data_IF_192574903130
#
_entry.id   IF_192574903130
#
_cell.length_a   1.000
_cell.length_b   1.000
_cell.length_c   1.000
_cell.angle_alpha   90.00
_cell.angle_beta   90.00
_cell.angle_gamma   90.00
#
_symmetry.space_group_name_H-M   'P 1'
#
loop_
_entity.id
_entity.type
_entity.pdbx_description
1 polymer ?
#
# COMPACT_ATOMS: atom_id res chain seq x y z
N UNK A 1 -41.45 24.72 35.08
CA UNK A 1 -41.24 24.05 33.88
C UNK A 1 -40.06 23.38 33.72
N UNK A 2 -39.14 22.50 33.75
CA UNK A 2 -37.52 22.02 33.73
C UNK A 2 -37.28 21.46 32.58
N UNK A 3 -36.65 21.86 31.66
CA UNK A 3 -35.90 21.00 30.49
C UNK A 3 -34.81 20.01 30.67
N UNK A 4 -35.04 18.81 29.95
CA UNK A 4 -34.91 17.37 30.29
C UNK A 4 -33.57 17.50 29.29
N UNK A 5 -32.56 17.21 30.01
CA UNK A 5 -31.18 16.72 30.08
C UNK A 5 -30.71 15.93 28.89
N UNK A 6 -30.28 16.13 27.45
CA UNK A 6 -29.85 14.95 27.03
C UNK A 6 -28.92 14.03 26.81
N UNK A 7 -29.38 12.65 26.41
CA UNK A 7 -28.58 11.88 27.65
C UNK A 7 -27.33 11.28 26.39
N UNK A 8 -26.18 11.52 26.23
CA UNK A 8 -25.18 11.35 25.29
C UNK A 8 -24.97 9.95 25.33
N UNK A 9 -25.37 9.46 24.23
CA UNK A 9 -25.16 7.67 23.92
C UNK A 9 -23.72 7.37 23.83
N UNK A 10 -23.27 6.80 24.85
CA UNK A 10 -21.82 6.24 24.98
C UNK A 10 -21.73 4.57 24.72
N UNK A 11 -22.25 4.53 23.96
CA UNK A 11 -22.42 2.93 22.83
C UNK A 11 -21.90 2.72 22.12
N UNK A 12 -21.28 3.50 21.14
CA UNK A 12 -20.49 3.17 20.01
C UNK A 12 -19.02 3.48 20.05
N UNK A 13 -18.50 3.85 21.33
CA UNK A 13 -16.84 3.17 21.41
C UNK A 13 -16.38 1.48 21.66
N UNK A 14 -17.90 0.82 21.89
CA UNK A 14 -17.06 -0.82 21.84
C UNK A 14 -17.07 -1.45 21.49
N UNK A 15 -17.60 -1.64 20.34
CA UNK A 15 -17.79 -2.33 19.06
C UNK A 15 -15.98 -2.45 18.54
N UNK A 16 -15.28 -1.27 18.49
CA UNK A 16 -14.00 -1.79 17.65
C UNK A 16 -12.93 -2.48 18.30
N UNK A 17 -13.30 -2.90 19.66
CA UNK A 17 -12.20 -3.89 20.25
C UNK A 17 -11.75 -5.44 20.36
N UNK A 18 -12.25 -5.62 19.50
CA UNK A 18 -12.90 -7.12 19.49
C UNK A 18 -12.62 -7.80 18.06
N UNK A 19 -12.02 -7.06 17.15
CA UNK A 19 -11.64 -8.09 15.89
C UNK A 19 -10.23 -8.39 15.57
N UNK A 20 -9.28 -7.79 16.45
CA UNK A 20 -8.05 -7.73 16.93
C UNK A 20 -7.29 -8.82 17.04
N UNK A 21 -8.10 -9.74 17.93
CA UNK A 21 -7.19 -11.03 19.28
C UNK A 21 -7.26 -12.55 18.95
N UNK A 22 -7.46 -12.09 17.52
CA UNK A 22 -7.52 -13.59 17.09
C UNK A 22 -6.28 -14.17 15.64
N UNK A 23 -5.42 -13.45 15.48
CA UNK A 23 -4.47 -14.18 15.29
C UNK A 23 -2.89 -14.11 16.24
N UNK A 24 -3.12 -14.95 16.80
CA UNK A 24 -2.33 -15.67 17.57
C UNK A 24 -1.93 -17.11 17.85
N UNK A 25 -1.22 -17.87 16.89
CA UNK A 25 -0.95 -19.09 17.26
C UNK A 25 -1.93 -20.14 17.31
N UNK A 26 -0.99 -21.11 16.21
CA UNK A 26 -1.26 -22.69 15.59
C UNK A 26 -0.08 -23.31 15.13
N UNK A 27 0.77 -23.52 15.68
CA UNK A 27 1.51 -25.11 15.36
C UNK A 27 2.28 -25.77 13.93
N UNK A 28 3.62 -24.86 13.88
CA UNK A 28 4.30 -26.50 13.77
C UNK A 28 3.71 -27.21 12.03
N UNK A 29 4.63 -27.22 11.26
CA UNK A 29 4.66 -27.76 9.80
C UNK A 29 5.98 -27.10 8.93
N UNK A 30 6.48 -27.90 8.97
CA UNK A 30 7.86 -28.02 8.24
C UNK A 30 7.63 -27.52 6.46
N UNK A 31 8.04 -26.04 6.26
CA UNK A 31 8.85 -26.10 5.26
C UNK A 31 9.25 -24.63 4.74
N UNK A 32 10.65 -23.81 5.04
CA UNK A 32 10.96 -22.95 5.73
C UNK A 32 10.34 -21.78 4.33
N UNK A 33 9.19 -20.75 4.66
CA UNK A 33 9.76 -19.48 4.33
C UNK A 33 9.13 -19.08 5.39
N UNK A 34 9.82 -18.03 6.35
CA UNK A 34 9.87 -17.15 7.47
C UNK A 34 9.57 -15.91 6.21
N UNK A 35 8.02 -15.99 6.19
CA UNK A 35 7.16 -14.48 6.03
C UNK A 35 7.18 -13.90 7.35
N UNK A 36 8.09 -12.86 7.13
CA UNK A 36 8.27 -11.71 8.38
C UNK A 36 6.92 -11.29 8.23
N UNK A 37 6.26 -11.53 9.73
CA UNK A 37 4.95 -10.97 10.06
C UNK A 37 5.21 -9.27 10.33
N UNK A 38 4.25 -8.99 9.84
CA UNK A 38 3.33 -7.87 10.07
C UNK A 38 3.87 -7.33 11.32
N UNK A 39 4.13 -6.16 12.12
CA UNK A 39 4.47 -5.33 13.11
C UNK A 39 3.68 -4.37 13.54
N UNK A 40 3.04 -4.38 14.37
CA UNK A 40 1.93 -3.20 15.67
C UNK A 40 2.96 -2.78 16.27
N UNK A 41 2.91 -1.14 16.07
CA UNK A 41 3.94 -0.64 17.06
C UNK A 41 2.98 -0.04 18.51
N UNK A 42 3.48 0.94 19.49
CA UNK A 42 2.15 1.32 20.27
C UNK A 42 1.56 2.17 20.43
N UNK A 43 1.65 2.69 18.64
CA UNK A 43 1.00 3.91 18.25
C UNK A 43 -0.48 3.64 17.57
N UNK A 44 -0.52 2.01 17.11
CA UNK A 44 -1.64 0.97 16.24
C UNK A 44 -0.93 1.09 14.84
N UNK A 45 0.72 1.70 14.64
CA UNK A 45 0.81 1.53 12.86
C UNK A 45 1.42 0.07 12.70
N UNK A 46 0.69 -0.37 11.84
CA UNK A 46 0.78 -1.85 11.45
C UNK A 46 1.88 -1.44 9.79
N UNK A 47 2.86 -2.06 10.32
CA UNK A 47 4.72 -1.77 9.60
C UNK A 47 4.50 -3.53 8.61
N UNK A 48 4.35 -3.08 7.14
CA UNK A 48 4.42 -4.37 6.15
C UNK A 48 5.82 -4.29 5.44
N UNK A 49 6.79 -5.21 5.78
CA UNK A 49 8.28 -5.17 5.32
C UNK A 49 8.14 -5.36 3.82
N UNK A 50 9.30 -4.78 3.35
CA UNK A 50 9.27 -5.32 1.62
C UNK A 50 10.16 -6.75 1.49
N UNK A 51 9.27 -7.68 0.64
CA UNK A 51 9.99 -8.44 0.18
C UNK A 51 11.74 -9.30 0.12
N UNK A 52 12.09 -7.94 -0.44
CA UNK A 52 13.22 -7.96 -1.37
C UNK A 52 14.52 -7.64 -0.19
N UNK A 53 13.83 -6.64 0.87
CA UNK A 53 14.70 -6.88 2.74
C UNK A 53 14.95 -7.55 3.48
N UNK A 54 14.28 -9.45 2.90
CA UNK A 54 13.92 -10.26 3.84
C UNK A 54 15.19 -11.27 3.77
N UNK A 55 15.93 -11.20 2.80
CA UNK A 55 17.05 -12.10 2.14
C UNK A 55 18.30 -12.66 2.96
N UNK A 56 18.75 -11.52 3.80
CA UNK A 56 19.20 -11.56 5.04
C UNK A 56 19.07 -10.90 6.13
N UNK A 57 19.96 -10.94 7.17
CA UNK A 57 19.70 -10.02 8.45
C UNK A 57 20.09 -8.69 8.48
N UNK A 58 19.39 -7.75 8.52
CA UNK A 58 19.70 -6.49 7.72
C UNK A 58 21.17 -6.10 8.86
N UNK A 59 22.22 -5.75 8.31
CA UNK A 59 23.32 -4.87 9.10
C UNK A 59 23.25 -3.60 9.38
N UNK A 60 22.37 -3.27 9.04
CA UNK A 60 21.47 -1.84 8.85
C UNK A 60 19.96 -1.65 9.10
N UNK A 61 19.23 -0.73 9.90
CA UNK A 61 18.38 -0.64 9.54
C UNK A 61 17.61 -0.03 7.90
N UNK A 62 16.53 -0.93 8.21
CA UNK A 62 15.54 -0.52 6.56
C UNK A 62 15.19 1.33 6.21
N UNK A 63 16.08 1.43 4.81
CA UNK A 63 15.41 2.89 4.72
C UNK A 63 14.14 3.26 4.83
N UNK A 64 13.30 2.48 4.53
CA UNK A 64 11.78 2.50 4.28
C UNK A 64 10.96 1.25 4.46
N UNK A 65 9.81 1.17 4.57
CA UNK A 65 8.41 -0.17 4.65
C UNK A 65 8.10 0.23 3.54
N UNK A 66 7.78 -1.09 3.04
CA UNK A 66 6.74 -1.11 1.87
C UNK A 66 4.91 -0.31 2.24
N UNK A 67 5.07 -1.12 2.87
CA UNK A 67 3.48 -0.43 3.44
C UNK A 67 3.51 -0.33 5.23
N UNK A 68 2.51 0.41 5.73
CA UNK A 68 1.93 1.25 6.82
C UNK A 68 0.58 1.43 6.62
N UNK A 69 -0.19 0.46 7.48
CA UNK A 69 -1.55 0.53 8.17
C UNK A 69 -2.11 1.15 9.09
N UNK A 70 -2.84 2.27 9.12
CA UNK A 70 -3.08 3.15 10.50
C UNK A 70 -4.65 4.03 10.10
N UNK A 71 -5.34 4.11 10.78
CA UNK A 71 -6.63 4.61 11.27
C UNK A 71 -7.47 3.84 10.16
N UNK A 72 -7.56 2.81 9.55
CA UNK A 72 -8.56 2.26 8.45
C UNK A 72 -8.01 2.32 7.53
N UNK A 73 -6.70 3.00 7.00
CA UNK A 73 -5.77 3.64 5.73
C UNK A 73 -4.52 2.32 5.56
N UNK A 74 -4.31 2.08 4.59
CA UNK A 74 -3.19 1.71 4.33
C UNK A 74 -1.93 2.27 3.00
N UNK A 75 -0.89 2.65 3.38
CA UNK A 75 0.03 3.71 2.53
C UNK A 75 1.13 3.09 2.06
N UNK A 76 0.89 2.67 0.91
CA UNK A 76 2.03 1.82 -0.21
C UNK A 76 3.02 3.03 -0.50
N UNK A 77 4.17 2.54 -0.62
CA UNK A 77 5.47 3.21 -0.91
C UNK A 77 5.20 3.17 -2.35
N UNK A 78 6.15 3.98 -3.05
CA UNK A 78 6.40 3.47 -4.49
C UNK A 78 6.92 2.45 -5.23
N UNK A 79 6.54 1.83 -5.81
CA UNK A 79 6.68 0.72 -6.72
C UNK A 79 7.66 1.36 -7.89
N UNK A 80 8.37 0.60 -8.17
CA UNK A 80 8.83 0.79 -9.78
C UNK A 80 9.34 -0.59 -10.14
N UNK A 81 10.10 -0.81 -11.88
CA UNK A 81 9.91 -1.66 -12.12
C UNK A 81 12.01 -1.39 -13.21
N UNK A 82 12.49 -2.45 -12.82
CA UNK A 82 13.75 -2.17 -12.89
C UNK A 82 14.17 -3.27 -13.61
N UNK A 83 13.74 -4.01 -14.82
CA UNK A 83 14.49 -4.86 -15.86
C UNK A 83 14.19 -4.12 -17.17
N UNK A 84 14.16 -4.97 -17.90
CA UNK A 84 13.98 -3.92 -19.44
C UNK A 84 12.73 -4.07 -20.12
N UNK A 85 12.11 -3.08 -20.82
CA UNK A 85 10.73 -2.92 -21.38
C UNK A 85 10.87 -1.00 -21.28
N UNK A 86 9.42 -1.04 -22.16
CA UNK A 86 9.02 0.07 -22.10
C UNK A 86 8.02 0.08 -21.26
N UNK A 87 7.60 1.87 -21.37
CA UNK A 87 6.27 2.27 -20.47
C UNK A 87 5.55 1.85 -20.23
N UNK A 88 4.46 0.33 -20.89
CA UNK A 88 3.79 0.03 -21.23
C UNK A 88 3.80 -1.57 -20.13
N UNK A 89 5.21 -1.94 -20.24
CA UNK A 89 5.83 -3.35 -19.66
C UNK A 89 5.93 -2.52 -18.20
N UNK A 90 6.84 -1.30 -18.08
CA UNK A 90 6.99 -0.90 -16.90
C UNK A 90 5.35 -0.93 -16.13
N UNK A 91 4.83 0.19 -16.68
CA UNK A 91 3.19 0.79 -15.92
C UNK A 91 2.79 -0.93 -15.64
N UNK A 92 2.84 -2.14 -16.70
CA UNK A 92 1.85 -2.98 -16.44
C UNK A 92 2.34 -3.66 -14.69
N UNK A 93 3.86 -3.71 -14.97
CA UNK A 93 4.48 -4.14 -13.39
C UNK A 93 4.20 -3.20 -12.08
N UNK A 94 4.48 -2.26 -12.51
CA UNK A 94 4.16 -1.83 -11.20
C UNK A 94 2.38 -1.48 -10.94
N UNK A 95 1.77 -1.62 -11.49
CA UNK A 95 0.21 -2.01 -11.15
C UNK A 95 0.04 -3.15 -10.74
N UNK A 96 1.03 -4.43 -10.71
CA UNK A 96 0.51 -5.45 -10.61
C UNK A 96 1.26 -5.89 -8.99
N UNK A 97 2.29 -5.05 -8.89
CA UNK A 97 2.77 -4.73 -7.82
C UNK A 97 1.95 -4.40 -6.54
N UNK A 98 1.50 -3.50 -7.11
CA UNK A 98 0.46 -2.55 -5.83
C UNK A 98 -0.78 -2.98 -5.35
N UNK A 99 -0.88 -3.82 -6.60
CA UNK A 99 -2.61 -4.99 -6.51
C UNK A 99 -2.26 -5.94 -5.50
N UNK A 100 -0.72 -6.56 -5.72
CA UNK A 100 -0.01 -7.44 -4.13
C UNK A 100 0.04 -6.74 -3.47
N UNK A 101 0.04 -5.36 -2.82
CA UNK A 101 0.74 -4.85 -1.57
C UNK A 101 -0.38 -4.58 -1.24
N UNK A 102 -1.65 -4.18 -1.38
CA UNK A 102 -2.77 -3.78 -1.12
C UNK A 102 -3.41 -5.01 -0.93
N UNK A 103 -3.47 -6.33 -1.28
CA UNK A 103 -3.59 -7.15 -1.02
C UNK A 103 -3.34 -7.78 0.06
N UNK A 104 -2.14 -8.13 0.28
CA UNK A 104 -1.35 -8.14 1.73
C UNK A 104 -2.02 -7.24 2.57
N UNK A 105 -1.96 -6.37 2.53
CA UNK A 105 -2.44 -5.16 3.62
C UNK A 105 -4.05 -5.57 4.04
N UNK A 106 -4.59 -6.10 3.15
CA UNK A 106 -6.30 -6.45 3.03
C UNK A 106 -6.78 -5.40 2.68
N UNK A 107 -6.48 -4.76 1.70
CA UNK A 107 -7.35 -3.72 0.62
C UNK A 107 -7.47 -4.45 -0.65
N UNK A 108 -7.67 -3.31 -1.68
CA UNK A 108 -7.58 -3.66 -3.59
C UNK A 108 -7.89 -2.50 -3.91
N UNK A 109 -7.01 -2.68 -5.31
CA UNK A 109 -7.43 -1.35 -6.55
C UNK A 109 -8.42 -0.59 -6.10
N UNK A 110 -10.04 -1.40 -6.07
CA UNK A 110 -11.25 -0.25 -6.24
C UNK A 110 -11.31 0.52 -4.61
N UNK A 111 -10.70 0.43 -3.70
CA UNK A 111 -10.39 0.78 -2.56
C UNK A 111 -9.00 1.94 -2.21
N UNK A 112 -8.12 2.23 -3.58
CA UNK A 112 -7.19 3.20 -3.53
C UNK A 112 -8.51 4.21 -3.69
N UNK A 113 -8.02 5.35 -2.71
CA UNK A 113 -8.55 6.70 -2.44
C UNK A 113 -7.57 7.61 -3.48
N UNK A 114 -6.51 7.23 -3.46
CA UNK A 114 -5.68 8.36 -4.12
C UNK A 114 -4.26 7.54 -4.80
N UNK A 115 -3.51 7.99 -5.15
CA UNK A 115 -2.60 7.48 -6.32
C UNK A 115 -1.40 8.93 -6.51
N UNK A 116 0.27 8.52 -6.47
CA UNK A 116 0.76 9.66 -7.43
C UNK A 116 1.44 8.69 -8.66
N UNK A 117 1.66 9.30 -9.26
CA UNK A 117 2.49 8.60 -10.34
C UNK A 117 3.42 9.52 -11.05
N UNK A 118 4.94 8.83 -11.13
CA UNK A 118 6.28 9.78 -11.37
C UNK A 118 6.28 9.01 -13.05
N UNK A 119 6.43 10.01 -13.50
CA UNK A 119 6.65 9.41 -14.87
C UNK A 119 8.44 9.38 -15.11
N UNK A 120 9.42 9.02 -15.87
CA UNK A 120 10.75 9.54 -16.63
C UNK A 120 10.66 10.53 -17.58
N UNK A 121 9.80 10.47 -18.51
CA UNK A 121 9.65 11.33 -19.28
C UNK A 121 7.94 11.15 -19.30
N UNK A 122 7.48 12.65 -19.27
CA UNK A 122 6.13 13.09 -19.22
C UNK A 122 5.13 12.74 -21.48
N UNK A 123 6.85 12.60 -22.17
CA UNK A 123 6.06 11.65 -23.69
C UNK A 123 5.53 10.45 -23.21
N UNK A 124 5.45 9.65 -22.23
CA UNK A 124 5.20 8.70 -21.54
C UNK A 124 3.69 8.76 -21.34
N UNK A 125 3.25 9.93 -21.37
CA UNK A 125 1.42 10.00 -20.48
C UNK A 125 0.64 8.93 -20.77
N UNK A 126 1.10 9.13 -22.42
CA UNK A 126 -0.66 8.57 -22.93
C UNK A 126 -0.44 7.20 -22.98
N UNK A 127 0.73 6.09 -23.22
CA UNK A 127 0.92 5.11 -22.89
C UNK A 127 1.11 4.32 -21.74
N UNK A 128 1.32 5.04 -20.67
CA UNK A 128 0.89 5.16 -19.45
C UNK A 128 -0.19 4.65 -19.06
N UNK A 129 -1.43 5.79 -19.51
CA UNK A 129 -2.68 6.35 -19.52
C UNK A 129 -3.54 4.83 -20.13
N UNK A 130 -3.00 4.12 -20.93
CA UNK A 130 -3.45 2.99 -21.76
C UNK A 130 -3.44 1.85 -20.69
N UNK A 131 -2.36 1.75 -20.48
CA UNK A 131 -2.39 0.58 -19.39
C UNK A 131 -3.01 0.79 -17.44
N UNK A 132 -2.98 2.28 -17.30
CA UNK A 132 -3.25 2.35 -16.31
C UNK A 132 -4.70 2.28 -16.19
N UNK A 133 -5.71 2.95 -17.54
CA UNK A 133 -6.88 2.84 -17.32
C UNK A 133 -7.53 1.56 -16.89
N UNK A 134 -9.11 1.40 -15.85
CA UNK A 134 -9.94 0.46 -15.52
C UNK A 134 -9.09 -0.28 -14.33
N UNK A 135 -7.57 -0.36 -14.38
CA UNK A 135 -7.00 -0.76 -13.15
C UNK A 135 -7.66 -0.68 -11.93
N UNK A 136 -8.25 1.04 -11.52
CA UNK A 136 -9.04 0.63 -9.89
C UNK A 136 -10.56 0.39 -10.08
N UNK A 137 -11.26 -0.20 -11.19
CA UNK A 137 -12.86 -0.12 -11.10
C UNK A 137 -13.09 1.07 -11.81
N UNK A 138 -14.12 0.89 -11.88
CA UNK A 138 -15.64 1.67 -11.98
C UNK A 138 -15.09 3.86 -11.44
N UNK A 139 -15.14 3.31 -10.15
CA UNK A 139 -14.39 4.74 -9.31
C UNK A 139 -12.61 5.22 -9.03
N UNK A 140 -12.30 5.12 -9.71
CA UNK A 140 -10.53 5.50 -10.14
C UNK A 140 -10.11 6.61 -9.11
N UNK A 141 -9.14 6.19 -8.36
CA UNK A 141 -8.76 7.03 -7.58
C UNK A 141 -8.70 8.89 -7.96
N UNK A 142 -8.45 9.91 -6.84
CA UNK A 142 -7.66 11.31 -7.24
C UNK A 142 -6.60 10.78 -7.77
N UNK A 143 -5.83 11.58 -8.67
CA UNK A 143 -4.13 11.37 -9.23
C UNK A 143 -3.54 12.27 -9.55
N UNK A 144 -2.68 12.08 -8.95
CA UNK A 144 -1.37 13.23 -9.18
C UNK A 144 -0.59 12.84 -10.19
N UNK A 145 0.06 13.50 -11.70
CA UNK A 145 1.04 12.81 -12.05
C UNK A 145 1.74 13.78 -12.73
N UNK A 146 3.30 13.83 -12.46
CA UNK A 146 3.93 14.46 -12.80
C UNK A 146 5.51 13.78 -13.65
N UNK A 147 6.62 14.70 -14.42
CA UNK A 147 7.49 14.25 -14.92
C UNK A 147 8.50 13.98 -13.94
N UNK A 148 9.55 13.17 -13.17
CA UNK A 148 10.60 13.02 -12.10
C UNK A 148 11.58 14.01 -13.14
N UNK A 149 12.10 15.18 -12.81
CA UNK A 149 13.08 15.64 -13.40
C UNK A 149 14.54 14.85 -12.21
N UNK A 150 15.29 14.51 -13.83
CA UNK A 150 16.43 13.32 -13.34
C UNK A 150 16.30 11.75 -13.20
N UNK A 151 15.08 11.90 -13.99
CA UNK A 151 14.99 10.20 -13.36
C UNK A 151 13.73 9.91 -12.21
N UNK A 152 13.99 8.24 -12.72
CA UNK A 152 13.43 7.47 -11.62
C UNK A 152 14.68 6.54 -11.03
N UNK A 153 14.93 6.25 -9.60
CA UNK A 153 15.71 4.93 -9.28
C UNK A 153 15.53 4.28 -9.29
N UNK A 154 16.61 3.62 -10.30
CA UNK A 154 16.75 2.05 -10.23
C UNK A 154 16.26 1.65 -11.88
N UNK A 155 16.42 3.13 -12.64
CA UNK A 155 16.16 3.17 -14.23
C UNK A 155 14.89 3.05 -14.37
N UNK A 156 13.51 2.84 -13.70
CA UNK A 156 12.16 3.30 -13.71
C UNK A 156 11.79 4.00 -14.39
N UNK A 157 10.82 3.66 -15.78
CA UNK A 157 9.82 4.33 -16.44
C UNK A 157 8.61 5.66 -15.97
N UNK A 158 8.33 4.47 -14.46
CA UNK A 158 7.48 4.94 -14.27
C UNK A 158 7.58 4.65 -12.52
N UNK A 159 7.03 5.35 -11.36
CA UNK A 159 6.60 5.19 -10.24
C UNK A 159 5.00 5.24 -9.61
N UNK A 160 4.98 4.37 -9.11
CA UNK A 160 3.54 4.83 -8.08
C UNK A 160 3.14 4.64 -6.90
N UNK A 161 2.97 5.85 -6.09
CA UNK A 161 2.41 5.23 -4.71
C UNK A 161 0.78 5.25 -4.19
N UNK A 162 0.88 4.44 -3.63
CA UNK A 162 -1.03 5.06 -3.06
C UNK A 162 -1.12 4.59 -1.98
N UNK A 163 -2.69 5.44 -1.78
CA UNK A 163 -4.02 5.62 0.27
C UNK A 163 -4.91 4.56 -0.54
N UNK A 164 -5.45 3.92 0.41
CA UNK A 164 -5.98 3.16 0.19
C UNK A 164 -6.78 2.97 1.38
N UNK A 165 -8.45 2.90 1.57
CA UNK A 165 -9.02 2.30 2.96
C UNK A 165 -8.81 0.50 2.98
N UNK A 166 -9.19 -0.01 3.92
CA UNK A 166 -9.14 -1.14 4.47
C UNK A 166 -10.06 -1.53 4.60
#
# INVERSE_FOLDING_TARGET
MPLSAAQTDTSRRSAFRSLFAAIGATAAGVFGSRAHAATTDATGIVTIPDAAQQAEAPKQAPLFSSAKVHGGFVFIAGKGYHEAGDITVHTKSVLDQLEAELTKAGSSMEKVLKVNVYLHDLGDYDAMNAVFRGRFGANPPVRTTIAAYGGIPGKSLVEIDCIAAI
#
